data_IF_122986643478
#
_entry.id   IF_122986643478
#
_cell.length_a   1.000
_cell.length_b   1.000
_cell.length_c   1.000
_cell.angle_alpha   90.00
_cell.angle_beta   90.00
_cell.angle_gamma   90.00
#
_symmetry.space_group_name_H-M   'P 1'
#
loop_
_entity.id
_entity.type
_entity.pdbx_description
1 polymer ?
#
# COMPACT_ATOMS: atom_id res chain seq x y z
N UNK A 1 1.67 -12.70 0.70
CA UNK A 1 2.38 -14.09 0.83
C UNK A 1 1.80 -14.87 1.06
N UNK A 2 1.80 -15.97 0.75
CA UNK A 2 0.60 -17.33 0.93
C UNK A 2 1.24 -18.41 2.69
N UNK A 3 1.55 -18.08 3.37
CA UNK A 3 1.87 -19.01 4.43
C UNK A 3 0.78 -19.57 5.10
N UNK A 4 1.00 -20.89 5.71
CA UNK A 4 0.04 -21.18 6.64
C UNK A 4 -1.40 -21.62 6.00
N UNK A 5 -1.90 -21.83 4.82
CA UNK A 5 -2.86 -21.34 3.92
C UNK A 5 -3.99 -20.16 3.88
N UNK A 6 -3.44 -19.27 4.18
CA UNK A 6 -3.75 -17.85 4.20
C UNK A 6 -2.94 -16.96 3.83
N UNK A 7 -3.55 -15.99 2.86
CA UNK A 7 -2.77 -14.71 2.38
C UNK A 7 -2.30 -13.86 3.19
N UNK A 8 -1.40 -13.19 3.75
CA UNK A 8 -0.58 -12.42 4.74
C UNK A 8 0.25 -10.98 3.97
N UNK A 9 -0.28 -9.91 4.22
CA UNK A 9 0.45 -9.19 3.73
C UNK A 9 1.79 -8.68 4.85
N UNK A 10 2.81 -8.50 4.06
CA UNK A 10 4.21 -8.13 4.59
C UNK A 10 4.67 -6.84 3.91
N UNK A 11 4.53 -5.49 5.12
CA UNK A 11 5.01 -4.49 4.33
C UNK A 11 6.61 -4.58 4.43
N UNK A 12 7.47 -3.92 3.42
CA UNK A 12 9.26 -3.84 3.76
C UNK A 12 8.95 -2.97 5.12
N UNK A 13 9.49 -3.53 6.31
CA UNK A 13 10.03 -2.79 7.11
C UNK A 13 11.41 -1.97 7.19
N UNK A 14 11.08 -0.40 7.40
CA UNK A 14 12.20 0.15 7.52
C UNK A 14 13.55 -0.19 8.74
N UNK A 15 14.56 0.05 7.94
CA UNK A 15 15.79 -0.02 9.27
C UNK A 15 15.50 0.22 10.32
N UNK A 16 16.06 -0.50 11.77
CA UNK A 16 15.92 -0.26 12.99
C UNK A 16 15.95 1.67 13.00
N UNK A 17 17.17 2.20 12.98
CA UNK A 17 17.83 3.51 12.64
C UNK A 17 17.08 4.44 12.43
N UNK A 18 16.31 4.29 11.17
CA UNK A 18 15.49 5.22 10.51
C UNK A 18 14.55 5.12 11.39
N UNK A 19 13.53 4.23 11.65
CA UNK A 19 12.39 4.46 12.31
C UNK A 19 12.71 5.43 13.93
N UNK A 20 13.67 4.55 14.55
CA UNK A 20 13.96 5.33 15.82
C UNK A 20 14.40 7.07 15.23
N UNK A 21 14.96 7.16 14.47
CA UNK A 21 14.80 9.10 14.20
C UNK A 21 13.80 9.47 13.81
N UNK A 22 12.54 9.07 13.38
CA UNK A 22 11.01 9.07 12.68
C UNK A 22 10.51 9.01 14.27
N UNK A 23 10.72 8.34 15.47
CA UNK A 23 9.89 8.12 16.57
C UNK A 23 9.29 7.03 16.25
N UNK A 24 9.03 6.37 14.81
CA UNK A 24 8.08 5.20 14.93
C UNK A 24 8.68 3.93 15.41
N UNK A 25 8.17 2.80 15.64
CA UNK A 25 8.47 1.71 16.00
C UNK A 25 8.82 0.73 14.65
N UNK A 26 9.45 -0.28 14.63
CA UNK A 26 9.84 -1.66 13.25
C UNK A 26 8.25 -1.85 13.22
N UNK A 27 7.63 -2.20 11.81
CA UNK A 27 6.80 -2.70 11.61
C UNK A 27 7.54 -4.31 11.98
N UNK A 28 6.68 -5.25 13.24
CA UNK A 28 6.94 -6.75 13.23
C UNK A 28 6.01 -7.62 12.21
N UNK A 29 6.35 -8.67 11.93
CA UNK A 29 6.00 -9.19 11.53
C UNK A 29 5.82 -10.93 11.62
N UNK A 30 4.91 -11.42 12.67
CA UNK A 30 4.76 -12.44 12.89
C UNK A 30 4.63 -13.81 12.23
N UNK A 31 4.39 -13.56 10.68
CA UNK A 31 4.20 -14.89 9.87
C UNK A 31 2.35 -15.29 9.58
N UNK A 32 1.50 -14.67 10.57
CA UNK A 32 0.53 -15.05 11.02
C UNK A 32 -0.77 -13.53 10.59
N UNK A 33 0.05 -12.69 11.04
CA UNK A 33 -0.90 -11.23 10.73
C UNK A 33 -0.25 -10.45 9.74
N UNK A 34 -1.22 -9.58 9.06
CA UNK A 34 -0.88 -8.30 8.19
C UNK A 34 -0.16 -8.01 9.30
N UNK A 35 1.03 -7.61 8.24
CA UNK A 35 2.33 -6.10 8.85
C UNK A 35 1.82 -5.45 7.96
N UNK A 36 0.95 -4.44 8.71
CA UNK A 36 0.62 -3.42 7.72
C UNK A 36 1.60 -1.74 8.07
N UNK A 37 1.46 -0.77 6.80
CA UNK A 37 2.18 0.38 7.71
C UNK A 37 1.43 0.83 8.67
N UNK A 38 1.91 2.06 9.57
CA UNK A 38 1.55 2.68 10.82
C UNK A 38 0.50 3.20 9.99
N UNK A 39 -0.95 2.61 10.97
CA UNK A 39 -1.97 3.30 11.10
C UNK A 39 -2.00 4.73 12.06
N UNK A 40 -1.15 4.61 12.92
CA UNK A 40 -0.61 5.89 14.46
C UNK A 40 0.47 6.15 14.09
N UNK A 41 1.21 7.59 14.57
CA UNK A 41 2.06 8.61 14.66
C UNK A 41 2.14 7.71 16.23
N UNK A 42 3.55 8.14 16.66
CA UNK A 42 4.43 8.00 17.96
C UNK A 42 3.59 8.07 19.34
N UNK A 43 3.06 9.35 19.07
CA UNK A 43 1.86 10.25 20.11
C UNK A 43 0.32 10.16 19.99
N UNK A 44 -0.13 8.76 19.27
CA UNK A 44 -1.21 7.98 18.69
C UNK A 44 -1.88 8.81 18.03
N UNK A 45 -2.02 9.49 17.59
CA UNK A 45 -2.51 10.34 16.18
C UNK A 45 -2.41 9.57 14.74
N UNK A 46 -4.18 9.24 14.52
CA UNK A 46 -4.76 8.42 13.18
C UNK A 46 -3.79 9.16 12.23
N UNK A 47 -2.58 8.30 11.50
CA UNK A 47 -2.22 8.43 10.00
C UNK A 47 -2.59 8.28 9.17
N UNK A 48 -3.09 6.81 9.69
CA UNK A 48 -3.39 6.12 8.46
C UNK A 48 -4.83 5.33 8.86
N UNK A 49 -5.49 4.80 7.38
CA UNK A 49 -6.73 3.81 7.79
C UNK A 49 -7.05 3.27 6.60
N UNK A 50 -6.57 1.31 7.00
CA UNK A 50 -6.77 0.47 5.61
C UNK A 50 -8.25 0.36 5.63
N UNK A 51 -9.20 1.40 4.72
CA UNK A 51 -10.92 1.03 4.40
C UNK A 51 -11.19 -0.21 4.03
N UNK A 52 -10.99 -0.59 2.52
CA UNK A 52 -11.02 -1.68 1.91
C UNK A 52 -9.88 -2.13 1.85
N UNK A 53 -9.84 -3.27 1.42
CA UNK A 53 -9.50 -4.84 0.69
C UNK A 53 -9.80 -5.24 -0.70
N UNK A 54 -9.11 -5.40 -1.62
CA UNK A 54 -9.69 -5.84 -2.96
C UNK A 54 -9.55 -7.34 -2.68
N UNK A 55 -8.73 -7.73 -2.21
CA UNK A 55 -8.38 -9.49 -1.95
C UNK A 55 -6.80 -9.41 -2.98
N UNK A 56 -7.01 -11.00 -2.72
CA UNK A 56 -5.54 -11.07 -3.85
C UNK A 56 -6.26 -12.32 -5.19
N UNK A 57 -5.48 -11.53 -6.40
CA UNK A 57 -5.63 -12.23 -7.41
C UNK A 57 -4.43 -12.99 -7.74
N UNK A 58 -4.61 -14.51 -8.72
CA UNK A 58 -3.87 -14.93 -9.69
C UNK A 58 -3.22 -14.43 -10.80
N UNK A 59 -3.73 -13.07 -11.18
CA UNK A 59 -3.26 -12.40 -11.80
C UNK A 59 -3.50 -11.19 -12.13
N UNK A 60 -2.95 -10.01 -12.98
CA UNK A 60 -3.29 -8.58 -13.09
C UNK A 60 -4.91 -8.47 -13.34
N UNK A 61 -5.78 -7.97 -12.50
CA UNK A 61 -7.52 -7.52 -12.75
C UNK A 61 -7.15 -6.49 -13.31
N UNK A 62 -6.74 -6.03 -14.48
CA UNK A 62 -6.60 -4.63 -15.10
C UNK A 62 -7.46 -3.88 -15.60
N UNK A 63 -8.83 -4.48 -15.91
CA UNK A 63 -10.00 -4.07 -16.16
C UNK A 63 -10.64 -3.39 -14.82
N UNK A 64 -10.72 -4.37 -13.42
CA UNK A 64 -10.98 -3.44 -11.98
C UNK A 64 -10.16 -2.77 -12.03
N UNK A 65 -9.25 -2.44 -11.97
CA UNK A 65 -8.17 -1.02 -11.85
C UNK A 65 -8.70 -0.22 -12.70
N UNK A 66 -8.65 -0.64 -13.77
CA UNK A 66 -9.33 0.95 -14.90
C UNK A 66 -10.38 1.22 -14.70
N UNK A 67 -11.26 0.35 -14.02
CA UNK A 67 -12.64 0.92 -13.95
C UNK A 67 -12.66 1.67 -12.02
N UNK A 68 -12.06 1.30 -11.58
CA UNK A 68 -12.06 2.11 -9.87
C UNK A 68 -11.25 3.37 -10.22
N UNK A 69 -10.06 3.07 -11.18
CA UNK A 69 -9.20 5.03 -10.96
C UNK A 69 -10.54 5.76 -12.06
N UNK A 70 -11.10 5.23 -13.28
CA UNK A 70 -12.51 5.88 -13.78
C UNK A 70 -13.09 6.73 -12.68
N UNK A 71 -13.76 5.56 -12.09
CA UNK A 71 -15.45 6.14 -10.78
C UNK A 71 -14.38 6.76 -9.80
N UNK A 72 -13.33 7.00 -9.46
CA UNK A 72 -12.69 7.82 -8.29
C UNK A 72 -12.40 8.69 -8.69
N UNK A 73 -11.37 8.82 -9.81
CA UNK A 73 -10.69 10.06 -10.67
C UNK A 73 -11.54 10.51 -11.62
N UNK A 74 -12.01 10.08 -12.11
CA UNK A 74 -12.31 10.66 -13.94
C UNK A 74 -12.07 11.11 -14.61
N UNK A 75 -11.89 11.74 -15.55
CA UNK A 75 -11.54 12.17 -16.61
C UNK A 75 -10.03 12.34 -16.43
N UNK A 76 -9.53 12.33 -15.64
CA UNK A 76 -7.87 12.67 -15.17
C UNK A 76 -6.80 11.34 -15.33
N UNK A 77 -7.13 10.18 -15.52
CA UNK A 77 -7.10 9.30 -15.55
C UNK A 77 -6.91 8.78 -17.58
N UNK A 78 -7.95 9.58 -18.10
CA UNK A 78 -7.98 9.42 -19.35
C UNK A 78 -7.05 10.58 -20.64
N UNK A 79 -6.69 11.40 -19.74
CA UNK A 79 -5.99 12.64 -20.16
C UNK A 79 -4.44 12.19 -20.72
N UNK A 80 -4.27 12.51 -22.08
CA UNK A 80 -2.92 11.62 -22.34
C UNK A 80 -1.79 12.73 -21.93
N UNK A 81 -0.54 11.84 -21.52
CA UNK A 81 0.40 12.78 -20.67
C UNK A 81 0.92 13.79 -21.95
N UNK A 82 0.66 15.59 -21.80
CA UNK A 82 0.42 16.49 -23.06
C UNK A 82 2.34 17.14 -22.82
N UNK A 83 2.81 16.23 -21.95
CA UNK A 83 4.65 16.76 -21.40
C UNK A 83 5.69 15.77 -22.14
N UNK A 84 6.36 15.76 -22.55
CA UNK A 84 7.24 15.06 -23.86
C UNK A 84 8.61 14.20 -22.48
N UNK A 85 8.20 13.14 -22.69
CA UNK A 85 8.71 11.89 -21.77
C UNK A 85 10.36 12.60 -21.71
N UNK A 86 11.05 13.78 -20.91
CA UNK A 86 12.81 14.19 -20.28
C UNK A 86 13.13 12.81 -20.52
N UNK A 87 12.95 11.45 -20.53
CA UNK A 87 13.97 10.57 -20.42
C UNK A 87 13.41 9.47 -22.10
N UNK A 88 13.08 9.72 -23.08
CA UNK A 88 13.09 8.72 -24.04
C UNK A 88 14.06 9.65 -24.82
#
# INVERSE_FOLDING_TARGET
MFLNGAWVKATPAFNRELCARFGVSPIEFDGRSDALLHGFTADGTQHMEYLRDRGAYDDLPLADILQALRTHYGTFIDQPNSRPDLFA
#
